data_IF_510272950474
#
_entry.id   IF_510272950474
#
_cell.length_a   1.000
_cell.length_b   1.000
_cell.length_c   1.000
_cell.angle_alpha   90.00
_cell.angle_beta   90.00
_cell.angle_gamma   90.00
#
_symmetry.space_group_name_H-M   'P 1'
#
loop_
_entity.id
_entity.type
_entity.pdbx_description
1 polymer ?
#
# COMPACT_ATOMS: atom_id res chain seq x y z
N UNK A 1 16.19 32.55 0.21
CA UNK A 1 16.21 30.87 -0.04
C UNK A 1 17.66 31.09 -1.01
N UNK A 2 18.63 30.66 -0.26
CA UNK A 2 19.72 30.45 -0.84
C UNK A 2 20.10 29.19 -1.32
N UNK A 3 20.18 29.31 -2.94
CA UNK A 3 20.77 27.96 -3.96
C UNK A 3 21.92 27.84 -3.20
N UNK A 4 22.76 26.66 -2.64
CA UNK A 4 24.17 26.15 -2.67
C UNK A 4 24.72 25.89 -3.87
N UNK A 5 24.50 26.69 -5.23
CA UNK A 5 25.28 26.13 -6.22
C UNK A 5 27.17 25.88 -6.20
N UNK A 6 26.83 23.98 -6.08
CA UNK A 6 27.99 23.62 -5.98
C UNK A 6 28.99 23.51 -7.43
N UNK A 7 29.60 24.31 -6.91
CA UNK A 7 30.82 24.25 -7.92
C UNK A 7 32.48 23.12 -7.49
N UNK A 8 32.03 22.59 -8.37
CA UNK A 8 32.93 21.13 -9.07
C UNK A 8 33.18 21.44 -9.99
N UNK A 9 34.13 22.23 -10.26
CA UNK A 9 35.42 21.81 -11.78
C UNK A 9 36.70 21.92 -10.69
N UNK A 10 37.40 20.89 -10.16
CA UNK A 10 38.62 20.39 -10.19
C UNK A 10 39.01 19.12 -10.59
N UNK A 11 39.47 18.35 -11.47
CA UNK A 11 39.97 17.24 -12.31
C UNK A 11 41.23 16.83 -11.27
N UNK A 12 40.90 16.50 -9.69
CA UNK A 12 41.96 15.42 -9.29
C UNK A 12 41.42 14.57 -9.36
N UNK A 13 41.80 13.71 -10.14
CA UNK A 13 41.90 11.81 -10.21
C UNK A 13 42.82 11.14 -8.94
N UNK A 14 42.21 11.59 -7.95
CA UNK A 14 42.80 11.38 -6.90
C UNK A 14 42.16 9.75 -6.55
N UNK A 15 42.30 8.25 -6.71
CA UNK A 15 41.45 7.27 -6.33
C UNK A 15 40.83 6.72 -5.32
N UNK A 16 41.49 7.50 -4.29
CA UNK A 16 40.93 7.28 -2.78
C UNK A 16 39.63 8.72 -2.57
N UNK A 17 39.68 9.23 -3.20
CA UNK A 17 38.05 10.37 -2.74
C UNK A 17 37.20 9.72 -3.53
N UNK A 18 37.40 9.17 -4.74
CA UNK A 18 36.53 7.90 -5.41
C UNK A 18 35.61 7.13 -4.43
N UNK A 19 36.47 6.26 -4.01
CA UNK A 19 36.54 5.23 -3.10
C UNK A 19 35.24 5.49 -1.83
N UNK A 20 35.85 6.83 -1.19
CA UNK A 20 34.95 6.97 -0.20
C UNK A 20 33.90 7.77 -0.41
N UNK A 21 33.35 8.67 -1.81
CA UNK A 21 32.10 8.61 -2.25
C UNK A 21 31.13 7.40 -2.86
N UNK A 22 32.01 7.03 -3.35
CA UNK A 22 31.71 5.34 -3.58
C UNK A 22 30.95 4.45 -2.61
N UNK A 23 31.54 4.58 -1.57
CA UNK A 23 31.35 4.02 -0.37
C UNK A 23 29.38 4.53 0.31
N UNK A 24 30.14 5.80 0.31
CA UNK A 24 28.98 6.80 0.80
C UNK A 24 27.69 6.67 0.20
N UNK A 25 27.63 6.57 -1.24
CA UNK A 25 26.66 6.14 -2.08
C UNK A 25 26.18 4.93 -1.98
N UNK A 26 26.66 3.80 -1.53
CA UNK A 26 25.95 2.79 -1.32
C UNK A 26 25.25 2.87 0.48
N UNK A 27 25.94 3.44 1.29
CA UNK A 27 25.72 3.64 2.74
C UNK A 27 23.65 4.40 2.67
N UNK A 28 24.13 5.11 1.60
CA UNK A 28 22.83 6.10 1.33
C UNK A 28 21.39 5.04 0.90
N UNK A 29 21.63 3.99 -0.13
CA UNK A 29 20.96 3.23 -0.93
C UNK A 29 20.22 1.92 0.01
N UNK A 30 20.12 2.53 0.80
CA UNK A 30 19.72 1.19 1.74
C UNK A 30 17.91 1.56 1.45
N UNK A 31 17.52 0.54 0.10
CA UNK A 31 16.05 1.18 -0.04
C UNK A 31 14.91 -0.10 1.20
N UNK A 32 14.37 0.09 2.31
CA UNK A 32 13.49 -0.50 2.51
C UNK A 32 12.12 -0.64 1.59
N UNK A 33 12.26 -1.56 1.11
CA UNK A 33 10.36 -1.94 0.86
C UNK A 33 9.31 -1.78 1.93
N UNK A 34 8.75 -0.97 1.26
CA UNK A 34 7.53 -1.39 2.65
C UNK A 34 7.26 -2.39 2.30
N UNK A 35 6.73 -3.04 3.82
CA UNK A 35 5.71 -4.32 3.87
C UNK A 35 4.55 -4.33 3.20
N UNK A 36 4.25 -5.35 2.25
CA UNK A 36 2.72 -5.39 2.00
C UNK A 36 1.77 -5.46 2.82
N UNK A 37 0.63 -3.88 2.65
CA UNK A 37 -0.62 -3.84 3.54
C UNK A 37 -1.10 -5.50 4.05
N UNK A 38 -0.87 -5.75 4.77
CA UNK A 38 -1.88 -6.84 5.57
C UNK A 38 -3.58 -6.68 5.60
N UNK A 39 -3.68 -7.75 4.55
CA UNK A 39 -5.45 -7.45 4.56
C UNK A 39 -6.20 -8.48 5.73
N UNK A 40 -7.05 -8.52 6.26
CA UNK A 40 -8.22 -9.55 6.96
C UNK A 40 -9.45 -10.21 6.14
N UNK A 41 -8.57 -11.50 5.49
CA UNK A 41 -10.08 -12.36 5.10
C UNK A 41 -10.83 -12.86 6.52
N UNK A 42 -12.08 -12.38 5.84
CA UNK A 42 -13.05 -12.16 6.52
C UNK A 42 -14.12 -13.15 6.20
N UNK A 43 -15.16 -14.09 6.73
CA UNK A 43 -16.42 -14.69 5.58
C UNK A 43 -17.06 -14.41 6.50
N UNK A 44 -18.11 -13.78 5.50
CA UNK A 44 -19.55 -13.43 6.00
C UNK A 44 -20.89 -14.64 5.49
N UNK A 45 -20.92 -14.77 6.72
CA UNK A 45 -22.94 -15.75 6.36
C UNK A 45 -23.90 -15.07 6.30
N UNK A 46 -24.52 -15.86 5.24
CA UNK A 46 -25.37 -15.03 4.54
C UNK A 46 -27.24 -15.83 5.52
N UNK A 47 -28.11 -15.60 5.48
CA UNK A 47 -29.21 -16.22 6.28
C UNK A 47 -29.81 -17.28 5.61
N UNK A 48 -29.22 -17.59 3.88
CA UNK A 48 -29.72 -18.80 3.39
C UNK A 48 -28.49 -19.68 3.70
N UNK A 49 -27.84 -19.69 4.81
CA UNK A 49 -26.61 -20.54 5.27
C UNK A 49 -25.62 -20.85 4.22
N UNK A 50 -25.52 -19.39 2.81
CA UNK A 50 -24.42 -19.55 2.01
C UNK A 50 -23.24 -18.78 2.65
N UNK A 51 -22.18 -18.62 2.20
CA UNK A 51 -21.01 -17.96 3.29
C UNK A 51 -20.30 -17.29 1.56
N UNK A 52 -19.62 -15.93 1.68
CA UNK A 52 -18.88 -15.04 1.31
C UNK A 52 -17.42 -14.99 1.69
N UNK A 53 -16.51 -14.67 0.53
CA UNK A 53 -15.33 -14.29 1.41
C UNK A 53 -14.81 -12.85 1.65
N UNK A 54 -14.49 -12.25 1.68
CA UNK A 54 -14.06 -10.19 2.14
C UNK A 54 -12.97 -10.39 2.41
N UNK A 55 -11.91 -9.51 1.50
CA UNK A 55 -10.64 -8.97 2.55
C UNK A 55 -10.83 -7.10 2.52
N UNK A 56 -10.26 -7.19 3.63
CA UNK A 56 -10.51 -5.85 4.23
C UNK A 56 -9.42 -5.12 5.10
N UNK A 57 -9.14 -4.21 5.07
CA UNK A 57 -7.75 -3.38 5.82
C UNK A 57 -7.71 -4.01 7.12
N UNK A 58 -6.42 -4.14 7.92
CA UNK A 58 -6.47 -4.72 9.08
C UNK A 58 -6.95 -3.41 10.14
N UNK A 59 -7.13 -2.31 9.68
CA UNK A 59 -7.66 -0.83 10.60
C UNK A 59 -9.22 -0.90 10.41
N UNK A 60 -9.79 -1.81 9.19
CA UNK A 60 -10.98 -1.37 8.76
C UNK A 60 -12.27 -1.77 9.88
N UNK A 61 -13.46 -0.29 9.61
CA UNK A 61 -14.45 -0.27 10.65
C UNK A 61 -15.25 -1.46 10.74
N UNK A 62 -16.46 -2.00 11.55
CA UNK A 62 -17.20 -2.10 11.16
C UNK A 62 -18.57 -2.13 9.78
N UNK A 63 -18.55 -0.15 10.62
CA UNK A 63 -18.71 0.33 9.19
C UNK A 63 -18.47 0.79 7.79
N UNK A 64 -17.24 0.65 7.96
CA UNK A 64 -17.02 0.35 6.26
C UNK A 64 -16.63 -1.35 6.13
N UNK A 65 -16.82 -2.34 6.70
CA UNK A 65 -17.91 -3.53 5.81
C UNK A 65 -18.72 -3.48 5.47
N UNK A 66 -19.51 -2.87 6.48
CA UNK A 66 -21.37 -2.94 6.46
C UNK A 66 -21.35 -1.86 4.64
N UNK A 67 -20.71 -0.83 4.28
CA UNK A 67 -20.97 -0.21 3.03
C UNK A 67 -20.09 -0.78 2.15
N UNK A 68 -19.11 -1.77 2.25
CA UNK A 68 -18.61 -2.16 0.66
C UNK A 68 -19.59 -3.57 0.64
N UNK A 69 -20.44 -4.26 1.45
CA UNK A 69 -20.96 -5.18 1.26
C UNK A 69 -22.30 -4.57 0.62
N UNK A 70 -22.89 -3.54 1.27
CA UNK A 70 -24.13 -2.87 0.21
C UNK A 70 -23.72 -2.41 -1.21
N UNK A 71 -22.17 -1.71 -1.01
CA UNK A 71 -21.68 -1.60 -2.80
C UNK A 71 -21.70 -3.03 -3.43
N UNK A 72 -21.17 -3.76 -3.07
CA UNK A 72 -21.04 -5.42 -3.86
C UNK A 72 -22.58 -5.64 -4.05
N UNK A 73 -23.16 -5.77 -3.39
CA UNK A 73 -24.80 -6.54 -3.68
C UNK A 73 -25.53 -5.20 -4.17
N UNK A 74 -25.23 -4.25 -4.25
CA UNK A 74 -26.20 -3.05 -5.31
C UNK A 74 -24.97 -3.30 -6.91
N UNK A 75 -24.12 -3.92 -7.02
CA UNK A 75 -23.23 -4.12 -8.31
C UNK A 75 -23.67 -5.42 -9.31
N UNK A 76 -24.57 -6.34 -7.80
CA UNK A 76 -24.70 -8.05 -8.47
C UNK A 76 -25.91 -7.75 -9.72
N UNK A 77 -25.92 -8.44 -11.12
CA UNK A 77 -26.71 -9.41 -11.85
C UNK A 77 -28.27 -8.87 -11.33
N UNK A 78 -29.11 -8.19 -11.97
CA UNK A 78 -31.07 -8.12 -11.26
C UNK A 78 -31.62 -9.30 -10.45
N UNK A 79 -30.89 -10.26 -11.25
CA UNK A 79 -31.56 -11.41 -10.75
C UNK A 79 -31.12 -12.30 -9.06
N UNK A 80 -30.11 -11.36 -8.68
CA UNK A 80 -29.12 -11.66 -7.96
C UNK A 80 -29.26 -10.26 -6.50
N UNK A 81 -29.29 -9.46 -7.51
CA UNK A 81 -29.63 -7.93 -6.42
C UNK A 81 -30.33 -8.58 -4.80
N UNK A 82 -29.68 -8.41 -3.79
CA UNK A 82 -30.40 -8.31 -2.77
C UNK A 82 -30.69 -6.67 -2.16
N UNK A 83 -31.22 -6.38 -1.05
CA UNK A 83 -31.80 -4.69 -0.44
C UNK A 83 -30.73 -5.46 0.82
N UNK A 84 -29.93 -5.50 1.34
CA UNK A 84 -29.10 -5.41 2.70
C UNK A 84 -30.10 -4.36 3.13
N UNK A 85 -30.77 -5.13 4.58
CA UNK A 85 -30.89 -4.01 5.43
C UNK A 85 -30.32 -4.99 6.94
N UNK A 86 -29.75 -3.94 7.91
CA UNK A 86 -28.72 -4.57 9.42
C UNK A 86 -29.78 -3.86 10.08
#
# INVERSE_FOLDING_TARGET
MMEIMSNFDHDNRNPRVLMHNALIVRRLSFSYHKLPKQLLKLSVLKLDGSSFGVEVSMNATVADLKLVLEEFFRFLPKEKRCIVSW
#
